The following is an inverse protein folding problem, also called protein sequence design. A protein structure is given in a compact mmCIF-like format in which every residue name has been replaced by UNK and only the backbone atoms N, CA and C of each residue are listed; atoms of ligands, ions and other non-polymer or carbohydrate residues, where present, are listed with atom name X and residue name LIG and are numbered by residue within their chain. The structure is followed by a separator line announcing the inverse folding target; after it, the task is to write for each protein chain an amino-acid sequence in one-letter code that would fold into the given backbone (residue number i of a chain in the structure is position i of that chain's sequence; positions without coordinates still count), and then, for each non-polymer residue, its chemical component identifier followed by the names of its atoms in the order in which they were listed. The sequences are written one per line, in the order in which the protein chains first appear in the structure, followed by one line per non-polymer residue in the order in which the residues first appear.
data_IF_088064626826
#
_entry.id   IF_088064626826
#
_cell.length_a   1.000
_cell.length_b   1.000
_cell.length_c   1.000
_cell.angle_alpha   90.00
_cell.angle_beta   90.00
_cell.angle_gamma   90.00
#
_symmetry.space_group_name_H-M   'P 1'
#
loop_
_entity.id
_entity.type
_entity.pdbx_description
1 polymer ?
#
# COMPACT_ATOMS: atom_id res chain seq x y z
N UNK A 1 -4.67 -24.00 -99.34
CA UNK A 1 -3.72 -24.52 -100.52
C UNK A 1 -2.13 -24.44 -99.18
N UNK A 2 -2.26 -24.96 -98.28
CA UNK A 2 -0.48 -26.05 -98.16
C UNK A 2 0.39 -24.77 -97.85
N UNK A 3 1.68 -25.37 -97.33
CA UNK A 3 2.26 -27.02 -95.93
C UNK A 3 2.60 -26.22 -94.85
N UNK A 4 3.05 -26.98 -93.96
CA UNK A 4 3.78 -27.29 -92.78
C UNK A 4 5.51 -27.92 -93.56
N UNK A 5 6.47 -27.54 -92.64
CA UNK A 5 7.53 -28.41 -92.74
C UNK A 5 8.33 -28.54 -90.82
N UNK A 6 8.62 -29.24 -90.71
CA UNK A 6 9.97 -29.07 -89.27
C UNK A 6 11.28 -30.27 -90.03
N UNK A 7 11.87 -29.73 -88.99
CA UNK A 7 13.06 -31.28 -88.48
C UNK A 7 14.14 -30.15 -88.10
N UNK A 8 14.96 -30.77 -87.08
CA UNK A 8 15.60 -31.35 -86.29
C UNK A 8 16.70 -31.28 -84.85
N UNK A 9 16.27 -31.66 -83.82
CA UNK A 9 17.27 -31.30 -83.37
C UNK A 9 18.40 -32.10 -83.03
N UNK A 10 19.59 -31.57 -82.20
CA UNK A 10 20.54 -32.01 -80.87
C UNK A 10 21.13 -32.33 -79.80
N UNK A 11 21.99 -32.44 -79.05
CA UNK A 11 22.20 -32.55 -77.46
C UNK A 11 23.76 -32.74 -77.52
N UNK A 12 23.91 -32.49 -76.37
CA UNK A 12 25.75 -31.85 -76.19
C UNK A 12 25.80 -32.26 -74.89
N UNK A 13 26.96 -32.11 -74.44
CA UNK A 13 27.91 -32.77 -73.43
C UNK A 13 28.42 -31.62 -72.57
N UNK A 14 28.90 -31.74 -71.06
CA UNK A 14 29.69 -30.85 -70.46
C UNK A 14 30.49 -30.98 -69.71
N UNK A 15 31.26 -30.09 -69.40
CA UNK A 15 32.67 -29.99 -68.11
C UNK A 15 32.81 -29.29 -67.22
N UNK A 16 34.15 -29.85 -66.52
CA UNK A 16 34.73 -29.39 -65.48
C UNK A 16 34.64 -28.35 -64.69
N UNK A 17 35.31 -27.07 -65.65
CA UNK A 17 35.24 -25.63 -65.18
C UNK A 17 34.29 -25.09 -65.17
N UNK A 18 33.23 -25.17 -65.04
CA UNK A 18 31.80 -24.98 -64.39
C UNK A 18 31.85 -25.30 -63.01
N UNK A 19 32.38 -26.22 -62.79
CA UNK A 19 32.30 -26.43 -61.28
C UNK A 19 32.99 -25.23 -60.43
N UNK A 20 34.19 -24.22 -60.57
CA UNK A 20 34.44 -23.70 -59.67
C UNK A 20 33.79 -22.18 -59.88
N UNK A 21 33.40 -21.85 -60.98
CA UNK A 21 32.78 -21.00 -61.77
C UNK A 21 31.15 -20.73 -60.07
N UNK A 22 30.79 -21.57 -60.38
CA UNK A 22 29.67 -22.25 -59.30
C UNK A 22 29.69 -21.96 -58.28
N UNK A 23 30.73 -22.87 -57.38
CA UNK A 23 30.76 -22.24 -55.85
C UNK A 23 31.95 -20.94 -55.52
N UNK A 24 32.20 -20.01 -56.60
CA UNK A 24 32.35 -18.60 -56.64
C UNK A 24 30.56 -17.56 -56.54
N UNK A 25 30.18 -18.08 -57.63
CA UNK A 25 29.07 -17.35 -57.52
C UNK A 25 28.00 -18.11 -56.42
N UNK A 26 27.84 -19.33 -56.28
CA UNK A 26 27.34 -19.51 -54.68
C UNK A 26 27.92 -18.20 -53.75
N UNK A 27 29.12 -18.38 -53.72
CA UNK A 27 29.76 -17.67 -52.19
C UNK A 27 29.28 -16.00 -51.97
N UNK A 28 29.59 -15.53 -53.25
CA UNK A 28 28.98 -14.18 -53.76
C UNK A 28 27.05 -13.64 -53.07
N UNK A 29 26.72 -14.99 -54.02
CA UNK A 29 25.10 -15.21 -53.66
C UNK A 29 24.90 -15.22 -51.99
N UNK A 30 25.06 -15.86 -51.46
CA UNK A 30 25.38 -15.97 -50.08
C UNK A 30 25.73 -14.88 -49.22
N UNK A 31 26.64 -14.16 -49.67
CA UNK A 31 26.99 -12.94 -48.95
C UNK A 31 25.96 -11.82 -49.03
N UNK A 32 25.14 -11.78 -50.01
CA UNK A 32 24.32 -10.79 -50.50
C UNK A 32 23.08 -10.50 -50.05
N UNK A 33 22.82 -12.47 -49.81
CA UNK A 33 21.60 -12.32 -49.08
C UNK A 33 21.99 -12.26 -47.32
N UNK A 34 23.41 -12.79 -47.01
CA UNK A 34 23.20 -12.44 -45.51
C UNK A 34 23.60 -10.68 -45.45
N UNK A 35 24.02 -9.98 -46.15
CA UNK A 35 23.65 -8.63 -46.15
C UNK A 35 22.37 -7.99 -45.82
N UNK A 36 21.56 -8.51 -47.20
CA UNK A 36 19.74 -7.94 -47.01
C UNK A 36 19.52 -8.53 -45.86
N UNK A 37 20.10 -9.69 -45.15
CA UNK A 37 19.24 -10.28 -44.06
C UNK A 37 19.55 -9.40 -42.86
N UNK A 38 20.53 -8.56 -42.44
CA UNK A 38 21.23 -7.92 -41.76
C UNK A 38 20.19 -6.70 -42.04
N UNK A 39 20.53 -6.35 -43.24
CA UNK A 39 19.64 -4.70 -43.55
C UNK A 39 17.90 -5.07 -43.33
N UNK A 40 17.56 -5.60 -43.43
CA UNK A 40 16.06 -6.06 -42.56
C UNK A 40 16.15 -6.33 -41.35
N UNK A 41 16.77 -6.50 -40.65
CA UNK A 41 16.58 -7.23 -39.15
C UNK A 41 16.90 -5.98 -38.52
N UNK A 42 18.01 -5.46 -38.73
CA UNK A 42 18.57 -3.78 -38.47
C UNK A 42 17.28 -2.60 -38.50
N UNK A 43 16.52 -3.02 -39.41
CA UNK A 43 15.08 -2.17 -39.92
C UNK A 43 14.28 -2.67 -39.04
N UNK A 44 14.49 -3.93 -38.47
CA UNK A 44 12.95 -4.13 -38.02
C UNK A 44 13.26 -3.64 -36.11
N UNK A 45 14.32 -4.12 -35.60
CA UNK A 45 15.07 -3.47 -34.75
C UNK A 45 14.65 -1.92 -34.54
N UNK A 46 15.21 -1.30 -34.96
CA UNK A 46 14.64 0.41 -35.11
C UNK A 46 13.20 0.46 -35.20
N UNK A 47 12.49 -0.33 -35.93
CA UNK A 47 10.99 -0.19 -35.55
C UNK A 47 10.37 -0.51 -34.65
N UNK A 48 11.07 -1.90 -33.86
CA UNK A 48 10.63 -2.13 -32.43
C UNK A 48 10.81 -1.18 -31.08
N UNK A 49 12.43 -0.68 -31.69
CA UNK A 49 12.75 0.56 -30.13
C UNK A 49 11.77 1.22 -30.69
N UNK A 50 11.54 1.69 -31.71
CA UNK A 50 10.32 3.17 -31.89
C UNK A 50 9.38 2.67 -31.15
N UNK A 51 9.24 1.69 -31.01
CA UNK A 51 7.30 1.17 -30.95
C UNK A 51 7.88 1.32 -29.32
N UNK A 52 8.65 0.86 -28.67
CA UNK A 52 8.80 0.84 -27.54
C UNK A 52 8.86 2.40 -26.32
N UNK A 53 9.79 2.92 -26.92
CA UNK A 53 9.96 4.22 -26.65
C UNK A 53 8.56 5.27 -26.72
N UNK A 54 8.21 4.84 -27.76
CA UNK A 54 6.07 5.09 -28.11
C UNK A 54 5.36 5.05 -27.34
N UNK A 55 5.47 4.08 -27.02
CA UNK A 55 4.95 3.37 -25.67
C UNK A 55 5.03 3.76 -24.27
N UNK A 56 6.03 3.87 -24.03
CA UNK A 56 6.90 4.35 -22.45
C UNK A 56 6.45 5.76 -22.73
N UNK A 57 6.17 7.18 -23.66
CA UNK A 57 6.18 8.19 -23.49
C UNK A 57 4.48 8.09 -23.58
N UNK A 58 4.06 7.87 -24.04
CA UNK A 58 2.33 7.21 -24.65
C UNK A 58 1.99 7.29 -22.92
N UNK A 59 2.94 6.27 -22.45
CA UNK A 59 2.40 6.10 -20.42
C UNK A 59 2.79 6.67 -19.45
N UNK A 60 4.01 7.74 -19.94
CA UNK A 60 4.74 9.09 -19.44
C UNK A 60 3.41 10.14 -19.21
N UNK A 61 3.25 10.35 -20.48
CA UNK A 61 2.18 11.17 -20.88
C UNK A 61 0.86 10.97 -20.12
N UNK A 62 0.43 9.95 -20.03
CA UNK A 62 -1.06 9.22 -19.54
C UNK A 62 -1.11 9.41 -17.85
N UNK A 63 0.42 9.28 -17.34
CA UNK A 63 0.72 8.76 -16.01
C UNK A 63 0.88 10.56 -15.49
N UNK A 64 1.02 11.23 -16.38
CA UNK A 64 1.32 13.02 -15.97
C UNK A 64 0.33 13.25 -16.00
N UNK A 65 -1.10 13.09 -16.71
CA UNK A 65 -2.24 13.57 -16.77
C UNK A 65 -2.95 13.18 -15.69
N UNK A 66 -2.54 12.00 -15.77
CA UNK A 66 -3.51 11.80 -13.90
C UNK A 66 -2.76 11.82 -12.65
N UNK A 67 -1.22 12.48 -12.86
CA UNK A 67 -0.98 13.01 -11.52
C UNK A 67 -1.28 14.36 -11.24
N UNK A 68 -2.32 14.57 -10.13
CA UNK A 68 -3.17 15.61 -9.69
C UNK A 68 -1.69 16.45 -9.27
N UNK A 69 -1.34 17.17 -9.48
CA UNK A 69 0.22 18.37 -8.50
C UNK A 69 -0.45 18.79 -7.31
N UNK A 70 -1.72 18.81 -6.91
CA UNK A 70 -2.88 19.02 -5.65
C UNK A 70 -2.76 18.00 -5.18
N UNK A 71 -3.11 16.35 -5.71
CA UNK A 71 -3.10 15.14 -4.53
C UNK A 71 -2.08 15.40 -3.95
N UNK A 72 -0.42 15.00 -4.77
CA UNK A 72 0.54 15.31 -4.53
C UNK A 72 1.19 16.50 -2.99
N UNK A 73 0.53 17.61 -3.82
CA UNK A 73 0.71 18.81 -2.64
C UNK A 73 -0.14 18.33 -1.06
N UNK A 74 -1.12 18.15 -1.44
CA UNK A 74 -2.21 17.70 -0.14
C UNK A 74 -1.17 16.38 0.51
N UNK A 75 -1.02 15.40 -0.10
CA UNK A 75 -0.52 14.26 0.43
C UNK A 75 1.09 14.56 1.51
N UNK A 76 1.43 15.48 0.35
CA UNK A 76 2.77 15.60 1.41
C UNK A 76 2.93 16.41 2.54
N UNK A 77 1.74 17.59 2.14
CA UNK A 77 1.53 18.28 3.61
C UNK A 77 0.85 17.90 4.62
N UNK A 78 0.20 16.57 3.96
CA UNK A 78 -0.68 15.63 5.32
C UNK A 78 0.38 14.55 5.88
N UNK A 79 1.21 14.15 5.59
CA UNK A 79 2.58 13.63 5.83
C UNK A 79 3.25 14.50 6.98
N UNK A 80 3.60 15.64 6.41
CA UNK A 80 4.39 16.45 7.26
C UNK A 80 3.67 17.20 8.58
N UNK A 81 2.50 17.07 8.50
CA UNK A 81 1.42 17.47 9.67
C UNK A 81 1.26 16.28 10.40
N UNK A 82 1.18 15.17 10.26
CA UNK A 82 1.24 14.04 10.81
C UNK A 82 2.52 13.86 11.96
N UNK A 83 3.87 13.99 11.05
CA UNK A 83 4.88 14.18 11.51
C UNK A 83 5.37 15.37 12.16
N UNK A 84 4.92 16.37 13.06
CA UNK A 84 4.69 17.01 13.49
C UNK A 84 3.82 17.51 14.46
N UNK A 85 2.65 16.43 14.63
CA UNK A 85 1.42 16.84 15.16
C UNK A 85 0.94 18.39 14.94
N UNK A 86 1.36 18.35 13.70
CA UNK A 86 -0.11 19.88 13.74
C UNK A 86 -1.52 19.57 13.58
N UNK A 87 -2.23 20.48 13.73
CA UNK A 87 -3.70 20.66 13.47
C UNK A 87 -3.77 21.36 11.95
N UNK A 88 -5.57 20.81 12.18
CA UNK A 88 -5.99 20.59 10.53
C UNK A 88 -5.84 22.15 9.98
N UNK A 89 -5.62 23.07 10.79
CA UNK A 89 -5.57 24.40 10.70
C UNK A 89 -4.71 24.79 9.87
N UNK A 90 -3.47 23.88 9.22
CA UNK A 90 -2.19 23.79 8.43
C UNK A 90 -2.61 23.46 6.70
N UNK A 91 -3.86 23.19 7.12
CA UNK A 91 -4.18 22.51 5.29
C UNK A 91 -5.39 23.50 4.45
N UNK A 92 -4.69 24.24 3.34
CA UNK A 92 -5.74 24.73 2.28
C UNK A 92 -7.01 24.28 2.21
N UNK A 93 -8.04 24.13 3.39
CA UNK A 93 -9.38 23.33 3.42
C UNK A 93 -10.24 23.41 1.89
N UNK A 94 -9.77 24.76 1.16
CA UNK A 94 -10.67 24.76 -0.29
C UNK A 94 -9.46 24.21 -1.39
N UNK A 95 -8.87 22.85 -1.01
CA UNK A 95 -7.95 22.04 -1.96
C UNK A 95 -8.11 20.74 -1.43
N UNK A 96 -7.82 21.16 -0.20
CA UNK A 96 -6.97 19.31 0.31
C UNK A 96 -8.21 18.46 0.63
N UNK A 97 -10.00 19.25 0.95
CA UNK A 97 -10.91 18.71 0.97
C UNK A 97 -11.67 17.84 0.07
N UNK A 98 -11.15 18.31 -1.31
CA UNK A 98 -12.01 17.77 -2.44
C UNK A 98 -10.57 16.62 -2.74
N UNK A 99 -9.44 16.69 -2.81
CA UNK A 99 -8.62 15.54 -2.74
C UNK A 99 -8.65 14.73 -1.80
N UNK A 100 -9.60 14.93 -0.46
CA UNK A 100 -9.44 13.74 0.28
C UNK A 100 -10.75 13.02 0.06
N UNK A 101 -11.48 13.83 -0.23
CA UNK A 101 -13.02 13.27 -0.87
C UNK A 101 -12.58 12.41 -1.81
N UNK A 102 -11.59 12.43 -2.68
CA UNK A 102 -11.32 11.35 -3.84
C UNK A 102 -10.23 10.71 -3.24
N UNK A 103 -9.56 10.70 -2.75
CA UNK A 103 -8.26 9.94 -1.90
C UNK A 103 -9.31 8.66 -1.39
N UNK A 104 -10.69 9.01 -0.54
CA UNK A 104 -11.41 8.21 0.11
C UNK A 104 -12.15 7.13 -0.71
N UNK A 105 -12.82 7.63 -1.46
CA UNK A 105 -14.05 7.61 -1.91
C UNK A 105 -13.20 6.61 -3.37
N UNK A 106 -12.47 6.75 -4.44
CA UNK A 106 -11.80 6.19 -5.22
C UNK A 106 -11.13 4.91 -5.18
N UNK A 107 -10.93 4.87 -3.75
CA UNK A 107 -10.56 3.34 -3.19
C UNK A 107 -8.70 3.79 -2.77
N UNK A 108 -8.23 4.67 -3.09
CA UNK A 108 -6.46 4.66 -2.57
C UNK A 108 -6.58 4.89 -1.32
N UNK A 109 -7.39 5.08 -0.48
CA UNK A 109 -7.30 5.40 1.07
C UNK A 109 -7.33 3.50 1.39
N UNK A 110 -8.61 2.72 0.86
CA UNK A 110 -8.45 1.45 0.79
C UNK A 110 -7.12 0.72 0.91
N UNK A 111 -6.85 1.14 -0.66
CA UNK A 111 -5.57 0.67 -1.13
C UNK A 111 -4.48 0.01 -0.07
N UNK A 112 -4.31 1.96 0.35
CA UNK A 112 -3.15 1.94 1.53
C UNK A 112 -3.42 1.45 2.54
N UNK A 113 -4.35 1.60 3.17
CA UNK A 113 -4.47 0.58 4.50
C UNK A 113 -4.29 -1.26 4.28
N UNK A 114 -4.59 -1.45 3.42
CA UNK A 114 -4.91 -3.07 2.71
C UNK A 114 -3.06 -3.12 2.88
N UNK A 115 -1.81 -2.66 1.59
CA UNK A 115 -1.02 -2.63 1.92
C UNK A 115 -0.23 -2.14 3.10
N UNK A 116 -0.56 -1.84 3.88
CA UNK A 116 -0.27 -1.68 5.35
C UNK A 116 -0.82 -2.99 6.52
N UNK A 117 -2.02 -3.24 6.31
CA UNK A 117 -2.26 -4.76 6.40
C UNK A 117 -1.29 -5.40 6.45
N UNK A 118 -1.09 -6.05 4.94
CA UNK A 118 -0.62 -6.69 4.56
C UNK A 118 1.21 -6.81 4.74
N UNK A 119 1.82 -5.64 4.90
CA UNK A 119 3.17 -5.69 5.50
C UNK A 119 3.03 -5.71 6.85
N UNK A 120 2.46 -6.08 7.64
CA UNK A 120 2.15 -6.29 9.47
C UNK A 120 1.89 -7.86 9.53
N UNK A 121 0.93 -8.63 8.43
CA UNK A 121 0.57 -9.19 8.31
C UNK A 121 2.12 -10.32 8.04
N UNK A 122 2.30 -10.22 7.08
CA UNK A 122 3.80 -10.46 6.20
C UNK A 122 5.00 -10.82 7.30
N UNK A 123 5.33 -9.49 8.20
CA UNK A 123 5.80 -9.44 9.34
C UNK A 123 5.74 -10.33 10.63
N UNK A 124 4.64 -10.33 11.04
CA UNK A 124 4.06 -11.23 11.97
C UNK A 124 4.11 -12.59 11.49
N UNK A 125 3.61 -12.98 10.26
CA UNK A 125 3.82 -14.77 10.04
C UNK A 125 5.31 -14.89 9.85
N UNK A 126 6.61 -14.03 9.62
CA UNK A 126 8.03 -14.32 9.36
C UNK A 126 8.24 -14.60 10.71
N UNK A 127 8.43 -13.34 11.74
CA UNK A 127 8.90 -13.29 12.93
C UNK A 127 8.37 -14.76 14.15
N UNK A 128 9.72 -15.36 14.86
CA UNK A 128 9.40 -16.48 14.88
C UNK A 128 9.33 -16.02 16.71
N UNK A 129 8.06 -16.29 17.46
CA UNK A 129 7.57 -16.48 18.77
C UNK A 129 8.80 -17.03 19.46
N UNK A 130 9.28 -15.98 20.97
CA UNK A 130 9.83 -16.75 21.82
C UNK A 130 8.81 -17.76 22.47
N UNK A 131 9.63 -18.94 23.17
CA UNK A 131 8.56 -19.79 23.86
C UNK A 131 8.24 -18.98 25.26
N UNK A 132 8.65 -18.48 26.03
CA UNK A 132 8.55 -17.83 26.86
C UNK A 132 6.92 -16.97 27.33
N UNK A 133 6.60 -16.76 26.21
CA UNK A 133 5.26 -16.14 26.07
C UNK A 133 5.14 -14.46 26.67
N UNK A 134 6.29 -13.72 26.89
CA UNK A 134 6.48 -12.17 26.86
C UNK A 134 6.57 -11.40 25.89
N UNK A 135 6.69 -12.11 24.52
CA UNK A 135 6.18 -10.96 23.37
C UNK A 135 4.89 -10.84 22.81
N UNK A 136 4.64 -9.51 22.97
CA UNK A 136 3.55 -8.64 23.38
C UNK A 136 3.29 -7.36 22.05
N UNK A 137 2.13 -7.31 21.47
CA UNK A 137 1.70 -6.22 20.66
C UNK A 137 1.20 -5.65 21.10
N UNK A 138 0.91 -3.92 21.20
CA UNK A 138 0.65 -3.12 21.41
C UNK A 138 -0.16 -2.65 19.98
N UNK A 139 -1.95 -2.47 20.89
CA UNK A 139 -2.27 -2.09 19.20
C UNK A 139 -2.87 -1.03 19.87
N UNK A 140 -3.54 0.16 19.06
CA UNK A 140 -4.73 1.18 19.26
C UNK A 140 -5.85 1.15 19.01
N UNK A 141 -6.83 1.08 20.48
CA UNK A 141 -8.28 0.80 20.03
C UNK A 141 -8.95 2.11 19.74
N UNK A 142 -8.35 3.16 19.73
CA UNK A 142 -8.51 4.57 18.72
C UNK A 142 -9.20 4.15 16.92
N UNK A 143 -8.30 3.47 16.54
CA UNK A 143 -8.39 3.18 15.65
C UNK A 143 -9.60 2.04 14.88
N UNK A 144 -10.02 1.43 15.54
CA UNK A 144 -11.26 0.69 15.47
C UNK A 144 -12.79 0.59 16.24
N UNK A 145 -12.13 2.02 17.58
CA UNK A 145 -13.48 2.25 18.05
C UNK A 145 -13.78 3.53 17.26
N UNK A 146 -15.28 3.12 16.53
CA UNK A 146 -16.19 3.85 16.06
C UNK A 146 -16.56 5.10 16.97
N UNK A 147 -16.01 6.12 17.07
CA UNK A 147 -16.95 7.26 17.68
C UNK A 147 -18.61 7.16 17.73
N UNK A 148 -18.73 7.03 16.13
CA UNK A 148 -20.27 7.30 15.72
C UNK A 148 -21.24 6.08 16.67
N UNK A 149 -20.53 4.96 17.51
CA UNK A 149 -21.34 3.76 17.65
C UNK A 149 -21.83 4.30 19.07
N UNK A 150 -21.54 5.60 20.21
CA UNK A 150 -21.58 5.88 21.40
C UNK A 150 -23.25 6.05 21.55
N UNK A 151 -24.02 6.34 20.38
CA UNK A 151 -26.05 6.66 20.01
C UNK A 151 -25.98 5.60 20.02
N UNK A 152 -26.32 4.46 20.97
CA UNK A 152 -27.29 3.09 21.39
C UNK A 152 -28.88 3.56 21.29
N UNK A 153 -29.44 4.52 20.84
CA UNK A 153 -30.52 4.84 20.24
C UNK A 153 -31.05 5.09 18.58
N UNK A 154 -30.27 5.11 17.86
CA UNK A 154 -29.75 5.32 16.25
C UNK A 154 -28.75 4.48 15.59
N UNK A 155 -29.29 3.02 15.63
CA UNK A 155 -29.07 2.19 14.79
C UNK A 155 -28.95 2.59 13.35
N UNK A 156 -28.19 2.04 12.51
CA UNK A 156 -27.93 3.07 11.19
C UNK A 156 -27.78 4.37 10.98
N UNK A 157 -26.79 5.28 10.84
CA UNK A 157 -26.26 5.93 10.36
C UNK A 157 -26.05 4.98 8.94
N UNK A 158 -26.18 5.09 8.27
CA UNK A 158 -25.96 4.83 6.60
C UNK A 158 -24.43 5.17 6.64
N UNK A 159 -23.55 3.78 7.37
CA UNK A 159 -22.17 4.26 7.11
C UNK A 159 -22.25 3.71 5.49
N UNK A 160 -21.56 4.27 4.86
CA UNK A 160 -21.40 4.23 3.51
C UNK A 160 -19.83 3.37 3.40
N UNK A 161 -19.65 2.61 2.66
CA UNK A 161 -18.41 1.98 2.62
C UNK A 161 -17.64 2.94 1.97
N UNK A 162 -17.66 3.85 1.92
CA UNK A 162 -16.45 5.14 0.75
C UNK A 162 -16.10 6.19 2.36
N UNK A 163 -16.55 5.77 3.83
CA UNK A 163 -16.55 6.41 4.98
C UNK A 163 -15.05 6.31 5.45
N UNK A 164 -14.30 7.18 5.53
CA UNK A 164 -13.01 6.68 6.05
C UNK A 164 -13.14 6.32 7.57
N UNK A 165 -13.35 6.55 8.14
CA UNK A 165 -13.16 6.09 9.79
C UNK A 165 -13.61 4.32 9.55
N UNK A 166 -15.27 4.25 8.77
CA UNK A 166 -15.32 3.04 8.33
C UNK A 166 -14.44 2.59 7.92
N UNK A 167 -13.87 2.84 7.07
CA UNK A 167 -12.67 1.93 6.38
C UNK A 167 -11.40 1.49 7.37
N UNK A 168 -10.88 2.67 8.06
CA UNK A 168 -10.06 2.55 8.84
C UNK A 168 -10.51 1.29 9.67
N UNK A 169 -11.80 1.28 10.50
CA UNK A 169 -11.94 0.99 11.52
C UNK A 169 -12.24 -0.92 10.92
N UNK A 170 -12.32 -1.35 9.96
CA UNK A 170 -12.92 -2.50 9.04
C UNK A 170 -11.42 -3.28 8.84
N UNK A 171 -10.35 -1.94 8.43
CA UNK A 171 -9.11 -2.67 8.29
C UNK A 171 -7.91 -2.97 9.63
N UNK A 172 -8.28 -2.24 10.54
CA UNK A 172 -8.02 -2.38 12.26
C UNK A 172 -8.25 -3.37 12.56
N UNK A 173 -9.61 -4.13 12.58
CA UNK A 173 -10.59 -5.05 13.25
C UNK A 173 -9.93 -6.57 11.90
N UNK A 174 -9.68 -6.17 10.49
CA UNK A 174 -8.94 -7.33 10.41
C UNK A 174 -7.81 -7.81 10.80
N UNK A 175 -6.97 -6.63 11.11
CA UNK A 175 -5.35 -7.12 11.66
C UNK A 175 -5.72 -7.48 12.84
N UNK A 176 -6.88 -7.10 13.86
CA UNK A 176 -6.56 -7.31 15.37
C UNK A 176 -6.72 -9.04 15.38
N UNK A 177 -8.11 -9.45 14.16
CA UNK A 177 -8.15 -10.58 14.46
C UNK A 177 -7.24 -11.84 13.94
N UNK A 178 -6.59 -10.74 12.64
CA UNK A 178 -5.08 -11.72 12.28
C UNK A 178 -4.49 -12.38 13.46
N UNK A 179 -4.23 -11.08 13.73
CA UNK A 179 -2.74 -11.42 14.80
C UNK A 179 -3.47 -12.39 16.56
N UNK A 180 -4.63 -12.24 16.56
CA UNK A 180 -5.58 -13.06 17.54
C UNK A 180 -5.56 -14.54 16.96
N UNK A 181 -5.76 -14.85 15.54
CA UNK A 181 -6.21 -16.41 15.74
C UNK A 181 -4.49 -16.23 15.10
N UNK A 182 -3.49 -16.18 14.80
CA UNK A 182 -1.83 -16.53 15.01
C UNK A 182 -1.42 -16.47 16.40
N UNK A 183 -2.44 -16.41 17.75
CA UNK A 183 -1.88 -16.26 18.77
C UNK A 183 -0.77 -15.23 19.25
N UNK A 184 -1.13 -14.18 19.15
CA UNK A 184 0.02 -13.06 19.50
C UNK A 184 -0.85 -12.24 20.80
N UNK A 185 -0.11 -12.14 21.69
CA UNK A 185 -0.43 -11.60 22.91
C UNK A 185 -1.30 -9.97 22.45
N UNK A 186 -1.98 -9.58 23.01
CA UNK A 186 -2.74 -8.24 22.00
C UNK A 186 -2.46 -7.41 23.68
N UNK A 187 -1.76 -5.75 23.72
CA UNK A 187 -2.55 -5.24 24.78
C UNK A 187 -2.89 -4.09 23.90
N UNK A 188 -4.24 -3.66 24.03
CA UNK A 188 -4.57 -2.41 23.97
C UNK A 188 -4.67 -1.72 24.44
N UNK A 189 -4.06 -0.22 23.45
CA UNK A 189 -4.44 1.36 24.46
C UNK A 189 -5.57 2.21 23.50
N UNK A 190 -5.82 3.61 24.58
CA UNK A 190 -6.65 3.98 23.96
C UNK A 190 -6.36 5.31 24.62
N UNK A 191 -7.07 6.33 24.00
CA UNK A 191 -6.64 8.13 24.68
C UNK A 191 -7.70 8.31 25.85
N UNK A 192 -8.80 7.43 25.55
CA UNK A 192 -10.25 7.75 26.57
C UNK A 192 -9.53 7.57 27.94
N UNK A 193 -10.26 8.55 28.83
CA UNK A 193 -9.58 7.98 30.66
C UNK A 193 -10.25 6.41 30.85
N UNK A 194 -9.48 6.32 31.88
CA UNK A 194 -9.94 4.84 32.94
C UNK A 194 -11.16 4.84 33.33
N UNK A 195 -11.51 6.00 33.87
CA UNK A 195 -12.92 6.68 34.06
C UNK A 195 -14.54 5.68 33.54
N UNK A 196 -13.63 5.48 32.19
CA UNK A 196 -14.83 5.38 30.76
C UNK A 196 -14.21 3.53 30.51
N UNK A 197 -13.43 2.82 31.90
CA UNK A 197 -13.10 1.42 31.09
C UNK A 197 -14.13 0.52 31.30
N UNK A 198 -15.38 0.61 32.08
CA UNK A 198 -16.39 -0.56 31.61
C UNK A 198 -16.95 -0.43 30.29
N UNK A 199 -17.70 0.92 30.09
CA UNK A 199 -18.07 1.08 28.84
C UNK A 199 -17.38 0.72 27.59
N UNK A 200 -15.83 1.34 27.84
CA UNK A 200 -14.90 1.03 26.62
C UNK A 200 -15.27 -0.35 26.48
N UNK A 201 -14.86 -1.63 26.97
CA UNK A 201 -14.85 -2.73 27.64
C UNK A 201 -15.78 -3.83 26.97
N UNK A 202 -17.52 -2.97 27.52
CA UNK A 202 -18.56 -3.37 26.96
C UNK A 202 -18.13 -2.78 24.98
N UNK A 203 -18.03 -2.16 24.69
CA UNK A 203 -18.38 -1.89 23.34
C UNK A 203 -17.29 -2.14 22.76
N UNK A 204 -15.80 -2.89 23.10
CA UNK A 204 -14.89 -3.13 22.32
C UNK A 204 -14.92 -4.92 22.80
N UNK A 205 -16.26 -5.30 23.68
CA UNK A 205 -16.64 -6.93 23.14
C UNK A 205 -17.96 -6.96 22.35
N UNK A 206 -18.93 -5.85 22.10
CA UNK A 206 -19.70 -5.49 21.58
C UNK A 206 -19.69 -5.61 19.65
N UNK A 207 -18.32 -5.32 19.68
CA UNK A 207 -18.04 -5.23 18.44
C UNK A 207 -17.32 -6.39 17.97
N UNK A 208 -16.82 -7.85 19.08
CA UNK A 208 -16.68 -8.92 18.16
C UNK A 208 -14.77 -8.78 19.13
N UNK A 209 -14.61 -7.78 19.08
CA UNK A 209 -13.35 -7.23 19.91
C UNK A 209 -13.04 -8.50 21.38
N UNK A 210 -12.29 -9.67 21.68
CA UNK A 210 -12.20 -10.40 22.41
C UNK A 210 -10.62 -10.65 22.89
N UNK A 211 -10.42 -11.15 24.05
CA UNK A 211 -9.12 -11.92 24.06
C UNK A 211 -7.93 -11.09 23.97
N UNK A 212 -7.95 -9.74 24.00
CA UNK A 212 -6.84 -8.89 24.22
C UNK A 212 -6.21 -9.16 26.01
N UNK A 213 -5.18 -9.11 26.08
CA UNK A 213 -4.73 -9.81 27.51
C UNK A 213 -4.47 -8.14 28.63
N UNK A 214 -4.55 -6.90 28.04
CA UNK A 214 -5.05 -6.11 28.58
C UNK A 214 -4.92 -4.71 27.97
N UNK A 215 -5.92 -3.48 28.97
CA UNK A 215 -6.31 -2.47 28.15
C UNK A 215 -5.77 -1.46 28.82
N UNK A 216 -4.90 -0.85 28.37
CA UNK A 216 -3.91 0.91 28.78
C UNK A 216 -5.32 1.74 28.43
N UNK A 217 -5.10 2.74 29.65
CA UNK A 217 -6.25 3.70 29.13
C UNK A 217 -5.81 4.89 30.22
N UNK A 218 -5.99 6.36 29.89
CA UNK A 218 -5.57 7.07 30.16
C UNK A 218 -5.71 7.65 31.66
N UNK A 219 -5.10 7.73 32.91
CA UNK A 219 -5.41 7.72 34.20
C UNK A 219 -5.14 9.32 34.44
N UNK A 220 -3.98 9.82 33.59
CA UNK A 220 -3.81 11.36 33.89
C UNK A 220 -4.20 12.63 33.15
N UNK A 221 -4.70 13.24 32.77
CA UNK A 221 -5.45 14.59 31.75
C UNK A 221 -4.17 15.52 31.52
N UNK A 222 -3.08 15.70 32.33
CA UNK A 222 -2.29 16.24 32.21
C UNK A 222 -0.97 16.52 32.01
N UNK A 223 -1.03 15.20 31.52
CA UNK A 223 0.16 14.59 30.41
C UNK A 223 -0.27 14.55 29.42
N UNK A 224 0.57 14.72 27.91
CA UNK A 224 0.58 14.73 26.94
C UNK A 224 0.48 12.75 26.38
N UNK A 225 -0.49 12.38 25.74
CA UNK A 225 -0.74 10.85 25.60
C UNK A 225 0.53 10.33 24.82
N UNK A 226 1.93 11.11 24.47
CA UNK A 226 2.90 10.26 23.73
C UNK A 226 3.92 9.92 25.14
N UNK A 227 3.88 10.92 26.18
CA UNK A 227 4.55 10.70 27.29
C UNK A 227 4.04 9.46 28.17
N UNK A 228 2.67 9.78 28.29
CA UNK A 228 1.81 8.47 28.77
C UNK A 228 2.16 7.36 29.00
N UNK A 229 2.16 7.02 27.54
CA UNK A 229 2.26 5.85 26.84
C UNK A 229 3.86 5.50 26.65
N UNK A 230 4.71 6.21 26.71
CA UNK A 230 6.05 5.92 27.13
C UNK A 230 5.98 5.43 28.44
N UNK A 231 5.74 5.97 29.17
CA UNK A 231 5.94 5.51 30.22
C UNK A 231 5.14 4.10 30.96
N UNK A 232 3.98 3.70 30.23
CA UNK A 232 3.19 2.07 30.44
C UNK A 232 4.14 1.14 29.75
N UNK A 233 4.63 1.83 28.49
CA UNK A 233 5.84 0.73 27.65
C UNK A 233 6.57 0.44 28.70
N UNK A 234 7.32 1.80 29.37
CA UNK A 234 8.73 1.43 30.41
C UNK A 234 7.77 0.37 31.51
N UNK A 235 6.67 0.52 31.71
CA UNK A 235 6.21 -0.51 32.72
C UNK A 235 5.81 -1.73 32.57
N UNK A 236 5.65 -1.89 31.33
CA UNK A 236 5.45 -3.10 30.51
C UNK A 236 7.02 -4.04 30.39
N UNK A 237 7.90 -3.53 30.06
CA UNK A 237 8.96 -4.24 30.15
C UNK A 237 9.51 -3.82 31.13
N UNK A 238 9.99 -3.32 32.37
CA UNK A 238 10.28 -3.89 33.57
C UNK A 238 9.37 -5.05 33.91
N UNK A 239 8.32 -5.20 33.58
CA UNK A 239 7.54 -6.62 34.27
C UNK A 239 8.06 -7.57 33.59
N UNK A 240 8.89 -7.58 32.50
CA UNK A 240 9.95 -8.69 31.87
C UNK A 240 9.20 -8.80 30.10
N UNK A 241 7.68 -7.97 29.83
CA UNK A 241 7.60 -7.72 28.63
C UNK A 241 8.42 -7.64 27.62
N UNK A 242 8.10 -8.20 26.45
CA UNK A 242 8.77 -7.40 24.84
C UNK A 242 7.97 -6.71 24.29
N UNK A 243 7.82 -5.97 24.15
CA UNK A 243 7.01 -5.01 22.62
C UNK A 243 7.47 -5.32 21.48
N UNK A 244 6.86 -6.23 20.76
CA UNK A 244 7.23 -6.65 18.99
C UNK A 244 6.97 -5.83 18.23
N UNK A 245 6.22 -4.93 18.77
CA UNK A 245 5.52 -3.93 17.61
C UNK A 245 4.39 -3.27 18.18
N UNK A 246 4.51 -2.21 17.58
CA UNK A 246 3.25 -0.82 18.05
C UNK A 246 2.14 -0.77 16.54
N UNK A 247 1.24 -0.60 16.67
CA UNK A 247 0.16 -0.75 15.57
C UNK A 247 -0.39 0.50 15.49
N UNK A 248 -0.52 1.82 15.32
CA UNK A 248 -1.39 3.09 15.58
C UNK A 248 -2.07 3.61 14.24
N UNK A 249 -2.91 4.10 14.01
CA UNK A 249 -2.38 5.82 13.31
C UNK A 249 -2.43 6.73 13.29
N UNK A 250 -2.00 6.91 14.89
CA UNK A 250 -1.29 8.28 15.51
C UNK A 250 0.09 8.47 15.84
N UNK A 251 0.86 9.23 15.31
CA UNK A 251 1.81 9.34 15.83
C UNK A 251 2.29 9.67 16.96
N UNK A 252 1.54 10.19 17.89
CA UNK A 252 1.89 9.90 19.15
C UNK A 252 2.24 9.05 20.24
N UNK A 253 1.14 7.76 19.58
CA UNK A 253 1.71 6.00 19.97
C UNK A 253 2.65 5.75 19.38
N UNK A 254 3.64 6.08 18.30
CA UNK A 254 4.63 5.75 17.80
C UNK A 254 5.93 6.36 17.95
N UNK A 255 5.76 7.24 18.73
CA UNK A 255 6.91 7.86 19.17
C UNK A 255 7.96 7.60 20.95
N UNK A 256 8.63 7.80 20.73
CA UNK A 256 9.02 8.04 22.26
C UNK A 256 9.74 6.18 22.26
N UNK A 257 10.57 6.17 23.60
CA UNK A 257 11.48 4.99 23.78
C UNK A 257 10.07 3.31 24.05
N UNK A 258 10.47 2.43 23.79
CA UNK A 258 10.11 1.27 24.37
C UNK A 258 9.42 0.84 22.67
N UNK A 259 9.31 1.29 21.86
CA UNK A 259 8.13 0.59 20.73
C UNK A 259 8.51 -0.71 20.20
N UNK A 260 9.26 -1.25 21.15
CA UNK A 260 9.45 -2.79 20.11
C UNK A 260 10.62 -2.65 19.02
N UNK A 261 10.21 -3.71 17.97
CA UNK A 261 11.28 -4.03 17.18
C UNK A 261 10.70 -3.03 15.95
N UNK A 262 9.73 -2.84 15.87
CA UNK A 262 8.92 -2.31 14.70
C UNK A 262 7.19 -1.75 15.14
N UNK A 263 7.17 -0.42 13.71
CA UNK A 263 6.30 0.33 14.39
C UNK A 263 5.05 0.88 12.58
N UNK A 264 4.07 -0.49 13.25
CA UNK A 264 3.25 -0.31 11.90
C UNK A 264 2.18 1.43 11.69
N UNK A 265 2.38 2.36 11.21
CA UNK A 265 1.60 3.04 11.18
C UNK A 265 -0.16 3.07 10.13
N UNK A 266 -1.21 2.57 10.78
CA UNK A 266 -2.30 2.87 9.36
C UNK A 266 -2.28 4.54 9.51
N UNK A 267 -2.58 4.07 8.01
CA UNK A 267 -3.20 5.49 6.93
C UNK A 267 -4.22 6.60 7.83
N UNK A 268 -3.88 7.84 7.75
CA UNK A 268 -5.34 8.51 7.92
C UNK A 268 -5.82 8.98 6.52
N UNK A 269 -6.89 9.76 6.62
CA UNK A 269 -7.22 10.52 5.54
C UNK A 269 -6.37 11.52 5.14
N UNK A 270 -6.14 12.35 4.20
CA UNK A 270 -5.18 13.50 3.90
C UNK A 270 -6.05 14.64 5.13
N UNK A 271 -7.37 14.78 4.84
CA UNK A 271 -7.86 16.24 5.84
C UNK A 271 -9.26 15.54 6.79
N UNK A 272 -9.26 16.19 7.60
CA UNK A 272 -10.17 15.75 8.51
C UNK A 272 -11.17 16.97 8.90
N UNK A 273 -11.97 17.30 9.10
CA UNK A 273 -13.08 18.21 9.85
C UNK A 273 -12.32 18.91 10.96
N UNK A 274 -12.64 20.30 11.57
CA UNK A 274 -11.91 20.38 12.74
C UNK A 274 -13.64 20.07 13.76
N UNK A 275 -14.54 20.02 13.25
CA UNK A 275 -16.06 19.71 13.56
C UNK A 275 -15.74 18.11 14.10
N UNK A 276 -14.56 17.20 13.74
CA UNK A 276 -14.60 15.85 14.05
C UNK A 276 -13.78 15.88 15.57
N UNK A 277 -12.59 16.78 15.39
CA UNK A 277 -11.78 16.95 16.30
C UNK A 277 -12.23 17.57 17.60
N UNK A 278 -12.83 18.63 17.41
CA UNK A 278 -13.43 19.06 18.35
C UNK A 278 -14.36 18.43 19.37
N UNK A 279 -15.09 17.32 18.88
CA UNK A 279 -15.97 16.60 19.54
C UNK A 279 -14.97 15.31 20.51
N UNK A 280 -13.82 15.30 19.99
CA UNK A 280 -12.81 14.13 20.60
C UNK A 280 -12.45 15.09 21.77
N UNK A 281 -12.13 16.02 22.58
CA UNK A 281 -11.99 16.86 23.62
C UNK A 281 -12.60 16.75 24.60
N UNK A 282 -14.23 16.36 24.39
CA UNK A 282 -15.59 17.14 25.07
C UNK A 282 -16.22 15.78 25.92
N UNK A 283 -15.45 14.98 25.71
CA UNK A 283 -16.67 13.42 26.63
C UNK A 283 -15.76 12.58 27.36
#
# INVERSE_FOLDING_TARGET
MIPNHPLPGMRSRFNYEDGILMKSLYAVVYFCMFALALVSISGLIVVIVMKIKYRERLTAEALEKYRNPSYDYCRHLAFHAEMNSLSADVFPATICKDINTWYVKEGQYRRDLNITVRIAEDFFSSVRKKNDSRDVVLMDADDFLTMKTFDTNRMIYRIKEDDADYLKHIFAMKLYLKLQSSRWPLILFTRKPEKLRNATVEHLTSMGCHGWSSLIMRKDNKMNFQEYLSRERSMLQRQGLRIIAVISSHMDALRGPFLGNHVFKLPNPIFRNHDDESRTHLE
#
